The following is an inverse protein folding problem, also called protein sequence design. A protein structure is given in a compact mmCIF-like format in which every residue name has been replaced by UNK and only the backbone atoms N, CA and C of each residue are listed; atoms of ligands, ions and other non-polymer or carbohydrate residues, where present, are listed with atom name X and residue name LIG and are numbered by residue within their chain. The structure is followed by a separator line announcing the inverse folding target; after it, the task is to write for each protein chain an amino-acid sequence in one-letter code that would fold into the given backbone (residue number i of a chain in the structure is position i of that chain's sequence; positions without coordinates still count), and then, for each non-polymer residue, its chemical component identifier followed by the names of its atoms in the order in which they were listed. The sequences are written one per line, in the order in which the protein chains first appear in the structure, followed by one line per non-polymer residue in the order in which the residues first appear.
data_IF_162814363317
#
_entry.id   IF_162814363317
#
_cell.length_a   1.000
_cell.length_b   1.000
_cell.length_c   1.000
_cell.angle_alpha   90.00
_cell.angle_beta   90.00
_cell.angle_gamma   90.00
#
_symmetry.space_group_name_H-M   'P 1'
#
loop_
_entity.id
_entity.type
_entity.pdbx_description
1 polymer ?
#
# COMPACT_ATOMS: atom_id res chain seq x y z
N UNK A 1 30.82 0.77 9.41
CA UNK A 1 29.61 1.70 10.25
C UNK A 1 28.56 1.03 9.28
N UNK A 2 27.57 0.06 10.14
CA UNK A 2 26.47 -0.28 9.26
C UNK A 2 25.28 0.58 9.11
N UNK A 3 24.68 0.79 8.03
CA UNK A 3 23.72 1.53 7.30
C UNK A 3 22.59 0.52 7.77
N UNK A 4 21.90 0.93 8.61
CA UNK A 4 20.42 0.10 8.94
C UNK A 4 19.25 1.03 8.49
N UNK A 5 18.74 -0.27 7.34
CA UNK A 5 18.07 0.81 6.57
C UNK A 5 16.66 0.07 7.13
N UNK A 6 15.54 0.68 7.53
CA UNK A 6 14.27 0.42 7.59
C UNK A 6 13.67 -0.30 7.04
N UNK A 7 12.74 -1.28 7.36
CA UNK A 7 11.76 -1.76 6.15
C UNK A 7 10.89 -0.67 5.73
N UNK A 8 10.26 -1.26 4.64
CA UNK A 8 10.12 -0.15 4.10
C UNK A 8 8.58 0.71 4.42
N UNK A 9 7.77 -0.51 5.26
CA UNK A 9 6.50 -0.44 5.35
C UNK A 9 6.58 0.73 6.54
N UNK A 10 7.94 0.31 7.96
CA UNK A 10 8.21 1.56 8.73
C UNK A 10 8.64 2.94 7.94
N UNK A 11 9.17 3.09 7.27
CA UNK A 11 9.52 4.33 5.98
C UNK A 11 8.30 4.98 5.88
N UNK A 12 7.24 4.31 5.30
CA UNK A 12 5.88 5.01 5.05
C UNK A 12 4.93 4.88 6.23
N UNK A 13 5.28 4.57 7.23
CA UNK A 13 4.37 4.77 8.76
C UNK A 13 5.45 6.33 9.18
N UNK A 14 6.24 5.78 9.26
CA UNK A 14 7.16 7.39 9.50
C UNK A 14 6.93 8.76 8.90
N UNK A 15 6.74 8.07 7.10
CA UNK A 15 6.71 9.31 6.21
C UNK A 15 5.10 10.23 6.10
N UNK A 16 3.96 9.09 6.37
CA UNK A 16 3.00 9.43 6.49
C UNK A 16 2.34 9.69 7.67
N UNK A 17 2.68 8.91 8.76
CA UNK A 17 1.56 8.68 9.95
C UNK A 17 1.28 10.11 10.47
N UNK A 18 1.71 11.09 10.00
CA UNK A 18 1.19 12.70 10.69
C UNK A 18 0.60 13.21 9.68
N UNK A 19 0.83 12.96 8.12
CA UNK A 19 1.19 13.98 7.13
C UNK A 19 -0.88 13.92 6.76
N UNK A 20 -1.03 15.40 6.12
CA UNK A 20 -2.26 15.90 5.46
C UNK A 20 -2.29 14.46 4.43
N UNK A 21 -3.50 14.92 4.02
CA UNK A 21 -4.10 13.75 2.62
C UNK A 21 -3.34 15.21 1.47
N UNK A 22 -3.39 16.08 1.47
CA UNK A 22 -3.11 17.15 0.22
C UNK A 22 -0.79 16.41 0.25
N UNK A 23 -0.34 16.72 1.15
CA UNK A 23 1.03 16.04 1.39
C UNK A 23 1.36 14.80 1.18
N UNK A 24 0.47 13.85 1.33
CA UNK A 24 0.49 12.78 0.89
C UNK A 24 0.37 12.37 -0.70
N UNK A 25 -0.29 13.34 -0.91
CA UNK A 25 -0.70 13.02 -2.66
C UNK A 25 0.43 13.65 -3.08
N UNK A 26 1.07 14.85 -3.13
CA UNK A 26 2.04 15.44 -3.19
C UNK A 26 3.48 14.23 -3.21
N UNK A 27 3.40 13.66 -2.42
CA UNK A 27 4.65 13.17 -1.81
C UNK A 27 4.58 11.79 -3.36
N UNK A 28 3.39 11.00 -3.03
CA UNK A 28 3.40 10.05 -4.48
C UNK A 28 3.42 10.59 -5.46
N UNK A 29 2.97 11.74 -6.57
CA UNK A 29 3.10 11.87 -7.21
C UNK A 29 4.34 11.90 -8.24
N UNK A 30 5.20 12.34 -6.84
CA UNK A 30 6.80 12.44 -7.01
C UNK A 30 7.63 11.19 -7.18
N UNK A 31 6.94 9.77 -6.67
CA UNK A 31 7.43 8.74 -6.38
C UNK A 31 6.95 8.20 -7.56
N UNK A 32 5.71 8.20 -8.20
CA UNK A 32 5.32 7.65 -9.31
C UNK A 32 6.15 6.43 -10.48
N UNK A 33 7.82 7.59 -10.70
CA UNK A 33 8.22 7.02 -11.54
C UNK A 33 8.78 5.55 -11.14
N UNK A 34 8.58 5.29 -10.20
CA UNK A 34 9.39 4.14 -9.97
C UNK A 34 8.72 2.72 -9.88
N UNK A 35 8.11 2.21 -10.70
CA UNK A 35 7.51 1.63 -10.75
C UNK A 35 7.29 0.50 -11.73
N UNK A 36 7.32 -0.66 -11.76
CA UNK A 36 7.10 -1.70 -12.83
C UNK A 36 6.40 -2.12 -12.92
N UNK A 37 6.03 -3.33 -13.87
CA UNK A 37 4.84 -4.48 -13.93
C UNK A 37 4.79 -5.15 -13.17
N UNK A 38 3.93 -5.55 -12.45
CA UNK A 38 3.52 -6.62 -11.80
C UNK A 38 1.89 -7.49 -11.70
N UNK A 39 1.96 -8.71 -12.05
CA UNK A 39 0.65 -9.24 -11.74
C UNK A 39 0.51 -9.73 -10.60
N UNK A 40 -1.05 -9.41 -10.43
CA UNK A 40 -1.77 -10.19 -9.22
C UNK A 40 -2.93 -10.65 -9.03
N UNK A 41 -3.28 -11.53 -8.33
CA UNK A 41 -5.24 -11.61 -8.62
C UNK A 41 -5.73 -10.98 -7.58
N UNK A 42 -7.11 -10.38 -7.93
CA UNK A 42 -7.64 -9.20 -7.28
C UNK A 42 -8.88 -10.07 -7.28
N UNK A 43 -9.77 -9.97 -6.30
CA UNK A 43 -10.77 -10.29 -6.18
C UNK A 43 -11.88 -9.49 -6.92
N UNK A 44 -12.52 -10.27 -7.55
CA UNK A 44 -13.72 -9.43 -8.68
C UNK A 44 -14.34 -8.28 -8.54
N UNK A 45 -14.77 -8.92 -7.27
CA UNK A 45 -15.61 -7.24 -6.60
C UNK A 45 -14.86 -5.76 -5.85
N UNK A 46 -13.32 -6.48 -5.35
CA UNK A 46 -12.64 -5.13 -5.78
C UNK A 46 -11.90 -5.08 -6.41
N UNK A 47 -12.23 -5.28 -7.22
CA UNK A 47 -11.60 -4.83 -8.47
C UNK A 47 -12.87 -4.08 -9.60
N UNK A 48 -13.98 -4.34 -9.19
CA UNK A 48 -14.99 -3.47 -9.21
C UNK A 48 -15.04 -1.97 -8.49
N UNK A 49 -15.00 -2.67 -7.23
CA UNK A 49 -14.98 -0.96 -6.43
C UNK A 49 -13.98 -0.25 -6.73
N UNK A 50 -12.63 -0.38 -6.94
CA UNK A 50 -11.77 0.07 -7.07
C UNK A 50 -11.74 0.89 -8.82
N UNK A 51 -12.57 0.45 -9.64
CA UNK A 51 -13.00 0.82 -10.95
C UNK A 51 -13.69 2.18 -11.24
N UNK A 52 -14.48 1.88 -10.26
CA UNK A 52 -15.48 3.17 -9.83
C UNK A 52 -14.27 4.82 -9.63
N UNK A 53 -13.33 4.34 -9.28
CA UNK A 53 -12.10 5.78 -9.04
C UNK A 53 -11.55 5.77 -10.39
N UNK A 54 -12.12 4.83 -10.99
CA UNK A 54 -10.96 5.51 -12.27
C UNK A 54 -11.09 5.81 -13.87
N UNK A 55 -10.90 6.86 -13.36
CA UNK A 55 -11.19 8.45 -14.59
C UNK A 55 -9.99 8.57 -15.35
N UNK A 56 -9.99 9.55 -16.33
CA UNK A 56 -9.08 9.88 -17.46
C UNK A 56 -8.14 10.43 -16.48
N UNK A 57 -7.99 11.11 -15.23
CA UNK A 57 -7.09 11.66 -14.86
C UNK A 57 -6.26 10.51 -14.11
N UNK A 58 -6.77 9.48 -13.83
CA UNK A 58 -6.41 8.12 -12.86
C UNK A 58 -6.46 6.79 -13.17
N UNK A 59 -5.91 5.63 -13.75
CA UNK A 59 -6.13 4.94 -14.11
C UNK A 59 -5.55 3.80 -12.52
N UNK A 60 -6.34 2.19 -13.36
CA UNK A 60 -5.96 1.00 -12.24
C UNK A 60 -4.76 1.21 -11.18
N UNK A 61 -4.02 1.11 -12.11
CA UNK A 61 -2.51 1.12 -11.38
C UNK A 61 -2.66 1.99 -10.59
N UNK A 62 -2.35 3.29 -11.26
CA UNK A 62 -2.16 4.81 -9.84
C UNK A 62 -3.16 4.35 -8.64
N UNK A 63 -4.45 3.64 -8.78
CA UNK A 63 -5.28 3.68 -7.22
C UNK A 63 -4.87 1.99 -6.50
N UNK A 64 -4.29 1.57 -7.67
CA UNK A 64 -4.05 0.04 -6.53
C UNK A 64 -2.77 0.80 -6.05
N UNK A 65 -1.39 0.99 -6.38
CA UNK A 65 -0.31 1.80 -6.06
C UNK A 65 -0.89 2.96 -4.84
N UNK A 66 -1.15 3.55 -5.33
CA UNK A 66 -1.80 4.54 -4.21
C UNK A 66 -2.48 3.89 -2.45
N UNK A 67 -3.43 2.77 -3.05
CA UNK A 67 -3.79 2.16 -1.93
C UNK A 67 -2.64 1.36 -1.10
N UNK A 68 -2.08 0.54 -1.53
CA UNK A 68 -1.33 -0.13 -0.84
C UNK A 68 0.01 0.50 -0.23
N UNK A 69 -0.27 1.72 -0.84
CA UNK A 69 0.95 2.70 0.02
C UNK A 69 0.57 3.73 1.27
N UNK A 70 -0.56 3.80 1.16
CA UNK A 70 -1.72 4.31 1.89
C UNK A 70 -1.93 3.19 3.53
N UNK A 71 -1.79 2.30 2.80
CA UNK A 71 -2.50 0.55 3.66
C UNK A 71 -1.37 0.01 4.68
N UNK A 72 0.10 0.24 3.53
CA UNK A 72 1.37 0.14 4.44
C UNK A 72 1.67 1.00 5.59
N UNK A 73 1.26 2.05 5.39
CA UNK A 73 1.76 3.19 5.85
C UNK A 73 1.13 3.65 7.64
N UNK A 74 0.03 2.44 7.45
CA UNK A 74 -0.97 2.28 8.84
C UNK A 74 -0.78 1.08 9.57
N UNK A 75 -0.67 1.37 10.94
CA UNK A 75 0.07 0.21 12.04
C UNK A 75 -1.10 -0.64 11.94
N UNK A 76 -2.11 -0.33 11.68
CA UNK A 76 -3.35 -1.24 11.92
C UNK A 76 -3.36 -2.19 11.16
N UNK A 77 -3.08 -2.02 9.42
CA UNK A 77 -2.84 -2.70 8.53
C UNK A 77 -1.89 -3.61 8.81
N UNK A 78 -0.53 -3.42 9.45
CA UNK A 78 0.22 -4.09 9.42
C UNK A 78 0.52 -5.16 10.95
N UNK A 79 -0.94 -4.70 11.63
CA UNK A 79 -1.54 -5.63 12.68
C UNK A 79 -2.43 -6.83 12.28
N UNK A 80 -3.16 -6.28 11.47
CA UNK A 80 -4.07 -7.40 10.43
C UNK A 80 -3.38 -8.44 9.85
N UNK A 81 -2.72 -7.94 9.14
CA UNK A 81 -1.65 -9.06 8.38
C UNK A 81 -0.95 -9.79 9.65
N UNK A 82 -0.37 -9.36 10.19
CA UNK A 82 0.48 -10.19 11.41
C UNK A 82 -0.56 -11.34 11.89
N UNK A 83 -1.79 -10.93 12.50
CA UNK A 83 -2.94 -11.86 12.68
C UNK A 83 -3.35 -12.94 11.42
N UNK A 84 -3.18 -12.52 10.55
CA UNK A 84 -4.06 -13.00 9.23
C UNK A 84 -3.12 -14.11 9.34
N UNK A 85 -1.33 -13.84 9.36
CA UNK A 85 -0.35 -14.80 8.93
C UNK A 85 -0.18 -15.58 10.29
N UNK A 86 -0.17 -15.35 10.99
CA UNK A 86 -0.14 -16.02 12.50
C UNK A 86 -1.70 -17.33 12.42
N UNK A 87 -3.12 -16.79 11.98
CA UNK A 87 -3.79 -17.59 11.93
C UNK A 87 -3.30 -18.89 10.22
N UNK A 88 -2.85 -18.42 9.62
CA UNK A 88 -2.31 -19.35 8.21
C UNK A 88 -1.57 -20.71 9.00
N UNK A 89 -0.69 -19.47 9.51
CA UNK A 89 0.38 -20.73 10.19
C UNK A 89 -0.62 -22.00 11.05
N UNK A 90 -1.35 -21.50 11.63
CA UNK A 90 -1.69 -22.64 12.56
C UNK A 90 -2.82 -23.40 12.23
N UNK A 91 -3.00 -22.76 10.98
CA UNK A 91 -4.22 -23.91 10.05
C UNK A 91 -3.41 -24.76 9.36
N UNK A 92 -1.93 -24.55 9.02
CA UNK A 92 -0.83 -25.64 8.13
C UNK A 92 -0.42 -26.71 9.08
N UNK A 93 -0.83 -26.61 10.28
CA UNK A 93 -0.19 -27.88 11.65
C UNK A 93 -1.54 -29.00 10.94
#
# INVERSE_FOLDING_TARGET
MSQYKLPFSIQLERKYNDINIDDFIKDWEQEKSNRQERTVAIDNELHIELGKFNTFSIDMNEIIDLGMRYALGKREFRRLMAQVIELKNKKED
#
